data_IF_794996971264
#
_entry.id   IF_794996971264
#
_cell.length_a   1.000
_cell.length_b   1.000
_cell.length_c   1.000
_cell.angle_alpha   90.00
_cell.angle_beta   90.00
_cell.angle_gamma   90.00
#
_symmetry.space_group_name_H-M   'P 1'
#
loop_
_entity.id
_entity.type
_entity.pdbx_description
1 polymer ?
#
# COMPACT_ATOMS: atom_id res chain seq x y z
N UNK A 1 -11.31 -73.91 25.89
CA UNK A 1 -11.54 -72.33 26.33
C UNK A 1 -10.64 -71.49 25.26
N UNK A 2 -11.06 -70.23 25.51
CA UNK A 2 -10.43 -69.76 23.64
C UNK A 2 -9.48 -68.15 24.57
N UNK A 3 -8.18 -68.71 24.22
CA UNK A 3 -7.43 -67.26 24.72
C UNK A 3 -6.44 -66.83 23.80
N UNK A 4 -6.67 -67.43 22.34
CA UNK A 4 -5.79 -67.01 21.09
C UNK A 4 -6.13 -65.95 20.38
N UNK A 5 -7.98 -65.85 20.22
CA UNK A 5 -8.61 -64.65 19.56
C UNK A 5 -8.60 -63.38 20.08
N UNK A 6 -7.73 -62.36 21.01
CA UNK A 6 -8.03 -61.78 21.31
C UNK A 6 -6.63 -60.86 21.41
N UNK A 7 -5.21 -61.54 21.17
CA UNK A 7 -4.15 -61.11 21.19
C UNK A 7 -4.01 -60.35 19.67
N UNK A 8 -4.53 -60.99 18.80
CA UNK A 8 -4.32 -60.83 17.09
C UNK A 8 -5.30 -59.33 16.92
N UNK A 9 -6.33 -59.35 17.33
CA UNK A 9 -7.35 -58.56 17.39
C UNK A 9 -7.04 -56.42 18.06
N UNK A 10 -6.06 -57.25 19.28
CA UNK A 10 -5.31 -55.73 19.95
C UNK A 10 -4.02 -55.45 18.72
N UNK A 11 -3.66 -56.01 18.11
CA UNK A 11 -2.29 -55.79 17.39
C UNK A 11 -2.68 -55.11 16.10
N UNK A 12 -3.75 -55.75 15.84
CA UNK A 12 -4.13 -54.84 14.63
C UNK A 12 -5.32 -53.86 14.61
N UNK A 13 -5.88 -53.50 15.98
CA UNK A 13 -6.19 -52.58 16.39
C UNK A 13 -5.14 -50.88 16.62
N UNK A 14 -3.93 -51.58 17.17
CA UNK A 14 -2.87 -51.08 17.41
C UNK A 14 -2.43 -50.48 16.16
N UNK A 15 -1.99 -51.43 15.04
CA UNK A 15 -1.28 -51.01 14.31
C UNK A 15 -1.76 -50.02 13.27
N UNK A 16 -3.51 -50.31 13.52
CA UNK A 16 -4.48 -48.87 12.69
C UNK A 16 -4.29 -47.37 13.17
N UNK A 17 -4.54 -47.73 14.58
CA UNK A 17 -4.25 -46.34 15.25
C UNK A 17 -3.03 -45.33 15.19
N UNK A 18 -1.88 -46.17 15.04
CA UNK A 18 -0.66 -46.00 15.04
C UNK A 18 -0.45 -45.04 13.75
N UNK A 19 -0.74 -46.21 12.51
CA UNK A 19 -1.55 -45.72 11.07
C UNK A 19 -1.69 -44.49 10.76
N UNK A 20 -2.64 -44.51 11.82
CA UNK A 20 -3.95 -43.01 11.65
C UNK A 20 -2.82 -41.94 12.63
N UNK A 21 -2.13 -42.28 13.29
CA UNK A 21 -1.69 -41.24 14.46
C UNK A 21 -0.73 -40.70 12.94
N UNK A 22 -0.01 -41.41 12.30
CA UNK A 22 1.50 -41.37 11.76
C UNK A 22 0.52 -39.95 10.17
N UNK A 23 -0.10 -40.78 9.74
CA UNK A 23 -1.38 -40.19 8.66
C UNK A 23 -1.16 -38.67 8.95
N UNK A 24 -2.24 -38.21 10.86
CA UNK A 24 -2.36 -36.90 10.92
C UNK A 24 -1.34 -36.32 11.38
N UNK A 25 -0.27 -36.86 11.70
CA UNK A 25 1.25 -36.09 11.75
C UNK A 25 1.77 -35.61 10.30
N UNK A 26 1.56 -36.42 9.37
CA UNK A 26 1.99 -36.15 7.93
C UNK A 26 1.01 -34.84 7.64
N UNK A 27 -0.47 -35.21 7.76
CA UNK A 27 -0.71 -34.16 7.82
C UNK A 27 -0.56 -32.79 8.21
N UNK A 28 -0.29 -32.79 9.59
CA UNK A 28 -0.14 -32.08 10.40
C UNK A 28 1.20 -30.26 9.77
N UNK A 29 2.18 -31.30 9.76
CA UNK A 29 3.26 -31.08 9.16
C UNK A 29 3.17 -30.13 7.67
N UNK A 30 2.11 -31.13 6.78
CA UNK A 30 2.24 -30.85 5.22
C UNK A 30 1.23 -29.64 5.37
N UNK A 31 0.52 -29.37 6.12
CA UNK A 31 -0.66 -28.18 6.27
C UNK A 31 0.44 -26.81 6.77
N UNK A 32 0.80 -26.70 8.06
CA UNK A 32 1.78 -26.19 8.33
C UNK A 32 2.48 -25.99 7.94
N UNK A 33 3.33 -26.01 7.01
CA UNK A 33 4.34 -25.78 5.78
C UNK A 33 3.21 -25.29 4.70
N UNK A 34 2.46 -25.54 4.35
CA UNK A 34 1.66 -25.44 3.47
C UNK A 34 0.95 -23.75 3.69
N UNK A 35 0.56 -23.36 4.81
CA UNK A 35 -0.18 -22.39 5.24
C UNK A 35 1.50 -21.08 5.63
N UNK A 36 2.38 -21.76 5.93
CA UNK A 36 3.68 -20.96 6.15
C UNK A 36 4.06 -20.61 4.86
N UNK A 37 4.16 -21.09 3.63
CA UNK A 37 4.08 -20.19 2.05
C UNK A 37 3.34 -19.74 1.60
N UNK A 38 1.93 -20.28 1.84
CA UNK A 38 0.67 -18.80 1.43
C UNK A 38 0.64 -17.86 2.33
N UNK A 39 1.20 -17.81 3.64
CA UNK A 39 1.05 -16.71 3.50
C UNK A 39 2.50 -15.21 3.06
N UNK A 40 3.21 -16.19 3.06
CA UNK A 40 4.50 -15.44 2.63
C UNK A 40 4.50 -14.92 1.02
N UNK A 41 3.72 -15.80 0.18
CA UNK A 41 3.19 -15.55 -1.48
C UNK A 41 2.25 -14.54 -1.47
N UNK A 42 1.26 -14.45 -0.56
CA UNK A 42 0.25 -13.20 -0.60
C UNK A 42 1.02 -11.84 0.48
N UNK A 43 1.83 -12.06 1.04
CA UNK A 43 2.72 -11.27 1.23
C UNK A 43 3.65 -10.23 0.58
N UNK A 44 3.97 -11.18 -0.86
CA UNK A 44 4.79 -10.91 -1.59
C UNK A 44 4.24 -10.33 -3.04
N UNK A 45 2.97 -10.63 -3.09
CA UNK A 45 1.78 -10.33 -3.67
C UNK A 45 0.72 -9.16 -3.70
N UNK A 46 0.90 -8.84 -2.36
CA UNK A 46 0.32 -7.71 -2.12
C UNK A 46 1.60 -6.74 -1.88
N UNK A 47 3.08 -6.57 -1.89
CA UNK A 47 3.66 -5.79 -1.59
C UNK A 47 4.08 -5.66 -3.46
N UNK A 48 3.63 -6.31 -4.34
CA UNK A 48 4.28 -6.80 -6.05
C UNK A 48 2.85 -5.67 -6.19
N UNK A 49 1.76 -6.09 -5.93
CA UNK A 49 0.15 -5.13 -6.47
C UNK A 49 0.69 -3.88 -6.09
N UNK A 50 0.86 -3.90 -4.63
CA UNK A 50 0.88 -2.19 -4.26
C UNK A 50 2.36 -0.81 -4.86
N UNK A 51 2.98 -1.69 -5.52
CA UNK A 51 4.34 -0.94 -5.86
C UNK A 51 4.22 -1.03 -7.43
N UNK A 52 3.00 -1.69 -8.17
CA UNK A 52 2.77 -1.54 -9.32
C UNK A 52 1.79 -0.51 -9.39
N UNK A 53 0.55 -0.37 -8.47
CA UNK A 53 0.17 0.80 -8.75
C UNK A 53 0.67 2.39 -8.12
N UNK A 54 1.59 2.18 -7.21
CA UNK A 54 2.76 3.25 -6.99
C UNK A 54 3.37 3.71 -8.13
N UNK A 55 4.04 2.65 -9.38
CA UNK A 55 4.30 3.01 -10.27
C UNK A 55 3.37 3.35 -11.39
N UNK A 56 2.52 2.80 -11.77
CA UNK A 56 1.53 3.28 -12.47
C UNK A 56 1.28 4.96 -12.26
N UNK A 57 1.08 5.20 -11.09
CA UNK A 57 0.44 6.65 -10.83
C UNK A 57 1.84 7.92 -10.69
N UNK A 58 3.22 7.10 -10.90
CA UNK A 58 3.89 8.34 -11.28
C UNK A 58 4.55 8.50 -12.39
N UNK A 59 3.99 7.63 -13.35
CA UNK A 59 3.79 7.86 -14.83
C UNK A 59 2.74 8.58 -15.12
N UNK A 60 1.77 8.50 -14.63
CA UNK A 60 0.60 9.14 -15.10
C UNK A 60 0.47 10.56 -14.71
N UNK A 61 1.57 11.05 -13.20
CA UNK A 61 2.33 11.85 -12.73
C UNK A 61 3.05 12.60 -13.77
N UNK A 62 4.17 11.80 -13.87
CA UNK A 62 5.31 12.54 -15.40
C UNK A 62 4.34 12.89 -16.56
N UNK A 63 3.58 12.28 -16.96
CA UNK A 63 2.26 12.52 -18.31
C UNK A 63 1.80 14.12 -17.70
N UNK A 64 1.00 14.05 -16.92
CA UNK A 64 0.11 15.27 -16.42
C UNK A 64 0.94 16.47 -16.25
N UNK A 65 2.80 16.01 -15.58
CA UNK A 65 3.24 17.10 -15.37
C UNK A 65 3.57 18.09 -16.72
N UNK A 66 4.39 16.92 -17.72
CA UNK A 66 4.48 17.51 -19.33
C UNK A 66 3.36 17.83 -19.70
N UNK A 67 2.23 17.70 -19.47
CA UNK A 67 1.12 18.13 -20.30
C UNK A 67 0.91 20.16 -20.02
N UNK A 68 0.93 19.78 -18.22
CA UNK A 68 0.82 21.18 -17.47
C UNK A 68 1.42 22.37 -18.11
N UNK A 69 3.01 21.65 -18.11
CA UNK A 69 4.28 22.54 -18.83
C UNK A 69 4.09 22.89 -20.46
N UNK A 70 3.70 22.72 -21.18
CA UNK A 70 3.07 22.76 -22.29
C UNK A 70 1.63 23.53 -22.43
N UNK A 71 0.74 23.82 -21.35
CA UNK A 71 -0.04 24.61 -21.87
C UNK A 71 0.51 25.78 -21.22
N UNK A 72 -0.80 26.72 -22.23
CA UNK A 72 -0.17 28.03 -22.18
C UNK A 72 -0.07 29.03 -20.54
N UNK A 73 -1.37 28.33 -19.95
CA UNK A 73 -1.53 28.88 -19.08
C UNK A 73 -0.84 27.84 -17.53
N UNK A 74 -0.95 26.90 -17.65
CA UNK A 74 -0.97 25.56 -16.73
C UNK A 74 0.36 25.59 -15.48
N UNK A 75 -0.02 25.53 -14.19
CA UNK A 75 1.07 25.56 -12.98
C UNK A 75 1.15 24.71 -12.59
N UNK A 76 2.19 23.47 -12.64
CA UNK A 76 2.21 22.39 -12.04
C UNK A 76 2.25 22.63 -10.10
N UNK A 77 2.10 24.15 -9.52
CA UNK A 77 2.06 24.01 -8.34
C UNK A 77 -0.03 23.55 -8.18
N UNK A 78 -0.32 23.99 -8.99
CA UNK A 78 -2.23 24.23 -8.73
C UNK A 78 -2.09 22.72 -8.63
N UNK A 79 -1.54 21.64 -9.74
CA UNK A 79 -1.55 20.20 -9.46
C UNK A 79 -1.04 19.58 -8.09
N UNK A 80 -0.59 20.48 -7.45
CA UNK A 80 -0.29 19.89 -5.76
C UNK A 80 -0.83 18.91 -5.10
N UNK A 81 -1.32 18.15 -4.64
CA UNK A 81 -1.83 17.31 -3.61
C UNK A 81 -2.69 17.13 -4.08
N UNK A 82 -3.25 16.60 -6.00
CA UNK A 82 -4.30 16.52 -6.37
C UNK A 82 -4.46 15.05 -6.31
N UNK A 83 -5.41 14.04 -6.49
CA UNK A 83 -5.44 12.75 -6.09
C UNK A 83 -5.29 12.06 -7.54
N UNK A 84 -4.20 11.38 -7.82
CA UNK A 84 -3.40 10.69 -8.65
C UNK A 84 -4.60 9.35 -9.48
N UNK A 85 -4.93 8.78 -8.75
CA UNK A 85 -6.57 8.23 -9.50
C UNK A 85 -7.39 8.97 -10.55
N UNK A 86 -6.87 9.75 -10.26
CA UNK A 86 -8.06 10.58 -11.38
C UNK A 86 -7.63 10.88 -12.50
N UNK A 87 -5.56 10.69 -12.37
CA UNK A 87 -5.56 10.79 -13.55
C UNK A 87 -4.95 9.23 -14.36
N UNK A 88 -5.66 8.33 -14.23
CA UNK A 88 -5.71 6.97 -14.59
C UNK A 88 -6.75 6.26 -15.22
N UNK A 89 -7.28 6.02 -16.24
CA UNK A 89 -8.67 5.30 -16.46
C UNK A 89 -8.96 4.15 -15.36
N UNK A 90 -7.95 3.63 -15.32
CA UNK A 90 -7.44 2.30 -14.68
C UNK A 90 -8.86 2.10 -13.58
N UNK A 91 -9.42 1.22 -13.56
CA UNK A 91 -10.28 1.48 -12.34
C UNK A 91 -9.62 0.13 -11.31
N UNK A 92 -8.77 0.73 -10.18
CA UNK A 92 -8.31 -0.18 -9.64
C UNK A 92 -9.58 -0.36 -7.63
N UNK A 93 -9.67 -2.43 -7.90
CA UNK A 93 -10.85 -2.30 -6.90
C UNK A 93 -10.61 -2.78 -5.88
N UNK A 94 -8.99 -1.92 -5.28
CA UNK A 94 -9.08 -1.83 -4.04
C UNK A 94 -8.81 -0.30 -3.99
N UNK A 95 -8.87 0.33 -5.02
CA UNK A 95 -8.93 1.65 -4.28
C UNK A 95 -10.72 2.30 -3.83
N UNK A 96 -11.02 2.91 -2.78
CA UNK A 96 -12.37 2.96 -2.55
C UNK A 96 -12.82 4.82 -2.49
N UNK A 97 -11.85 5.27 -3.53
CA UNK A 97 -12.35 7.00 -3.36
C UNK A 97 -11.58 7.19 -2.00
N UNK A 98 -12.74 8.36 -1.43
CA UNK A 98 -12.24 9.53 -0.72
C UNK A 98 -12.46 8.29 0.92
N UNK A 99 -11.33 8.53 1.72
CA UNK A 99 -11.27 7.96 2.76
C UNK A 99 -12.60 8.20 4.11
N UNK A 100 -13.09 7.14 4.23
CA UNK A 100 -13.99 7.09 5.21
C UNK A 100 -13.48 6.77 6.73
N UNK A 101 -14.61 7.29 7.09
CA UNK A 101 -13.97 7.50 9.11
C UNK A 101 -14.23 5.78 9.55
N UNK A 102 -14.68 4.77 8.96
CA UNK A 102 -15.37 3.48 9.18
C UNK A 102 -14.05 2.84 8.70
N UNK A 103 -13.38 1.98 9.84
CA UNK A 103 -12.03 1.12 9.83
C UNK A 103 -11.58 0.79 8.06
N UNK A 104 -10.46 1.38 7.29
CA UNK A 104 -10.23 1.23 5.91
C UNK A 104 -10.27 -0.46 6.14
N UNK A 105 -10.54 -0.57 5.00
CA UNK A 105 -10.45 -2.71 4.94
C UNK A 105 -8.80 -2.76 4.93
N UNK A 106 -8.28 -3.73 5.17
CA UNK A 106 -6.75 -4.49 4.47
C UNK A 106 -6.52 -4.24 3.29
N UNK A 107 -5.63 -3.80 2.52
CA UNK A 107 -4.92 -3.56 1.19
C UNK A 107 -5.58 -2.56 0.68
N UNK A 108 -6.25 -1.80 0.93
CA UNK A 108 -6.87 -0.78 0.49
C UNK A 108 -6.42 0.47 0.18
N UNK A 109 -6.90 1.60 -0.66
CA UNK A 109 -6.20 2.55 -0.60
C UNK A 109 -7.62 3.58 -0.94
N UNK A 110 -7.32 5.27 -0.19
CA UNK A 110 -7.78 5.41 -0.17
C UNK A 110 -7.52 7.58 0.00
N UNK A 111 -8.44 8.27 -0.77
CA UNK A 111 -7.75 9.10 -1.27
C UNK A 111 -8.51 10.22 0.48
N UNK A 112 -7.50 11.14 1.36
CA UNK A 112 -7.79 11.42 2.38
C UNK A 112 -8.22 13.45 1.60
N UNK A 113 -9.03 14.04 1.63
CA UNK A 113 -8.35 15.48 1.18
C UNK A 113 -8.40 16.09 2.06
N UNK A 114 -7.46 17.32 2.77
CA UNK A 114 -7.43 18.17 3.33
C UNK A 114 -8.74 19.05 3.80
N UNK A 115 -9.02 19.41 4.56
CA UNK A 115 -9.95 20.47 4.67
C UNK A 115 -9.46 22.09 3.95
N UNK A 116 -10.48 22.32 2.64
CA UNK A 116 -10.10 23.43 2.11
C UNK A 116 -11.05 24.50 2.18
N UNK A 117 -10.77 25.41 1.74
CA UNK A 117 -11.64 26.76 1.99
C UNK A 117 -12.92 26.59 0.80
N UNK A 118 -13.67 26.75 0.52
CA UNK A 118 -14.60 26.87 -0.35
C UNK A 118 -14.30 27.16 -1.53
N UNK A 119 -13.41 27.93 -1.87
CA UNK A 119 -12.65 28.68 -2.77
C UNK A 119 -11.45 28.00 -3.95
N UNK A 120 -11.62 26.61 -3.51
CA UNK A 120 -10.78 25.86 -4.70
C UNK A 120 -11.28 24.68 -5.82
N UNK A 121 -11.04 24.78 -6.32
CA UNK A 121 -11.38 23.92 -7.97
C UNK A 121 -11.22 21.99 -7.59
N UNK A 122 -10.62 21.64 -6.86
CA UNK A 122 -10.50 20.47 -6.47
C UNK A 122 -10.03 20.31 -5.43
N UNK A 123 -10.55 19.02 -4.49
CA UNK A 123 -10.26 18.58 -3.21
C UNK A 123 -8.24 17.91 -3.18
N UNK A 124 -7.59 18.79 -2.66
CA UNK A 124 -6.23 18.63 -2.55
C UNK A 124 -5.61 17.53 -0.80
N UNK A 125 -5.17 16.75 -1.19
CA UNK A 125 -4.59 15.53 0.22
C UNK A 125 -3.65 14.87 -0.12
N UNK A 126 -4.47 13.80 0.60
CA UNK A 126 -3.30 12.62 0.89
C UNK A 126 -3.90 11.36 -0.09
N UNK A 127 -2.91 10.67 -0.86
CA UNK A 127 -3.18 9.12 -0.84
C UNK A 127 -2.56 8.17 0.33
N UNK A 128 -3.65 7.57 1.11
CA UNK A 128 -3.06 6.08 1.79
C UNK A 128 -3.53 5.00 1.30
N UNK A 129 -2.62 4.01 1.37
CA UNK A 129 -2.61 2.92 1.79
C UNK A 129 -2.51 2.34 3.51
N UNK A 130 -3.73 1.35 3.41
CA UNK A 130 -3.54 0.56 4.62
C UNK A 130 -3.22 -0.93 4.38
N UNK A 131 -1.73 -1.31 4.82
CA UNK A 131 -1.38 -2.86 4.28
C UNK A 131 -2.35 -3.70 5.20
N UNK A 132 -2.56 -4.77 4.90
CA UNK A 132 -3.68 -5.88 5.10
C UNK A 132 -2.43 -7.12 5.81
N UNK A 133 -0.57 -6.80 5.97
CA UNK A 133 0.54 -7.92 6.36
C UNK A 133 1.07 -6.81 6.18
N UNK A 134 2.14 -7.05 7.09
CA UNK A 134 3.47 -6.29 6.70
C UNK A 134 4.06 -6.29 5.73
N UNK A 135 4.54 -5.28 4.94
CA UNK A 135 5.50 -5.10 3.57
C UNK A 135 6.52 -3.91 3.66
N UNK A 136 7.02 -4.07 2.85
CA UNK A 136 8.22 -2.94 2.07
C UNK A 136 7.61 -1.76 0.91
N UNK A 137 7.00 -0.82 0.74
CA UNK A 137 6.67 0.04 -0.41
C UNK A 137 7.62 0.74 -0.49
N UNK A 138 8.63 1.14 -1.52
CA UNK A 138 9.40 2.14 -1.97
C UNK A 138 10.49 2.33 -0.27
N UNK A 139 11.21 1.08 -0.01
CA UNK A 139 11.63 1.50 0.96
C UNK A 139 11.39 0.71 1.98
N UNK A 140 10.21 1.70 2.53
CA UNK A 140 9.32 1.70 4.14
C UNK A 140 8.74 0.53 4.00
N UNK A 141 8.80 -0.12 5.29
CA UNK A 141 8.21 -1.23 5.78
C UNK A 141 6.89 -0.95 6.85
N UNK A 142 5.80 -1.32 6.67
CA UNK A 142 5.13 -1.33 7.25
C UNK A 142 3.97 -1.98 7.78
N UNK A 143 3.18 -2.00 8.57
CA UNK A 143 2.10 -3.04 9.01
C UNK A 143 0.71 -3.00 9.08
N UNK A 144 -0.02 -3.38 9.27
CA UNK A 144 -1.56 -3.52 9.64
C UNK A 144 -2.00 -1.84 10.06
N UNK A 145 -1.30 -1.93 11.20
CA UNK A 145 -1.81 -0.30 12.21
C UNK A 145 -0.88 0.96 11.79
N UNK A 146 0.07 0.66 10.75
CA UNK A 146 0.66 1.87 10.21
C UNK A 146 0.76 1.85 8.77
N UNK A 147 -0.97 3.01 8.44
CA UNK A 147 -1.17 2.89 6.76
C UNK A 147 0.02 3.83 6.41
N UNK A 148 0.78 3.28 5.12
CA UNK A 148 1.23 4.75 4.56
C UNK A 148 0.73 5.53 3.66
N UNK A 149 1.08 6.81 3.84
CA UNK A 149 0.82 7.94 2.85
C UNK A 149 1.59 8.58 1.72
N UNK A 150 1.02 9.31 1.01
CA UNK A 150 2.06 10.00 -0.16
C UNK A 150 0.98 11.22 -0.80
N UNK A 151 1.80 12.01 -1.26
CA UNK A 151 1.09 13.44 -1.94
C UNK A 151 1.64 13.80 -3.25
N UNK A 152 0.73 13.89 -4.40
CA UNK A 152 0.98 14.61 -5.21
C UNK A 152 2.09 16.09 -4.60
N UNK A 153 3.52 15.81 -5.32
CA UNK A 153 4.33 17.25 -5.54
C UNK A 153 4.90 17.83 -6.66
N UNK A 154 5.36 18.88 -6.46
CA UNK A 154 6.04 19.53 -7.45
C UNK A 154 7.77 18.94 -7.29
N UNK A 155 8.11 18.33 -8.48
CA UNK A 155 9.47 18.24 -8.93
C UNK A 155 10.25 19.61 -9.24
N UNK A 156 11.83 19.95 -8.92
CA UNK A 156 12.25 20.98 -8.98
C UNK A 156 13.51 20.90 -9.20
N UNK A 157 14.17 21.62 -10.08
CA UNK A 157 15.58 21.52 -10.47
C UNK A 157 16.45 21.94 -9.55
N UNK A 158 16.93 20.97 -8.78
CA UNK A 158 18.32 21.52 -7.61
C UNK A 158 19.91 21.70 -7.92
N UNK A 159 19.26 22.92 -7.88
CA UNK A 159 21.36 23.35 -8.26
C UNK A 159 22.42 23.16 -7.38
N UNK A 160 21.45 23.01 -5.95
CA UNK A 160 22.48 22.82 -4.97
C UNK A 160 22.50 21.48 -4.18
N UNK A 161 22.04 20.23 -4.49
CA UNK A 161 21.84 19.04 -4.28
C UNK A 161 21.17 19.42 -2.20
N UNK A 162 20.45 20.82 -1.94
CA UNK A 162 20.05 20.20 -0.80
C UNK A 162 18.79 19.87 -0.49
N UNK A 163 18.31 19.12 -1.23
CA UNK A 163 16.67 18.74 -1.43
C UNK A 163 15.66 19.56 -1.15
N UNK A 164 15.78 20.68 -0.77
CA UNK A 164 14.90 21.97 -0.57
C UNK A 164 14.31 22.57 -1.48
N UNK A 165 13.51 23.08 -1.71
CA UNK A 165 12.49 23.71 -3.22
C UNK A 165 13.44 25.28 -2.33
N UNK A 166 14.18 25.90 -3.45
CA UNK A 166 14.53 27.28 -3.02
C UNK A 166 13.09 28.38 -4.38
N UNK A 167 12.83 29.40 -3.38
CA UNK A 167 11.73 30.23 -4.36
C UNK A 167 12.07 30.33 -5.87
N UNK A 168 13.57 30.43 -6.35
CA UNK A 168 14.27 30.74 -7.58
C UNK A 168 14.38 29.68 -8.28
N UNK A 169 14.25 28.20 -7.87
CA UNK A 169 14.07 26.52 -8.45
C UNK A 169 13.45 26.87 -9.58
N UNK A 170 13.36 26.37 -10.19
CA UNK A 170 12.53 26.29 -12.10
C UNK A 170 11.66 24.62 -11.64
N UNK A 171 10.24 24.71 -11.52
CA UNK A 171 9.47 23.20 -11.32
C UNK A 171 9.50 22.75 -12.72
N UNK A 172 10.11 21.37 -12.30
CA UNK A 172 10.39 20.45 -13.43
C UNK A 172 9.17 19.42 -13.98
N UNK A 173 8.25 19.09 -12.99
CA UNK A 173 7.05 18.02 -13.15
C UNK A 173 6.36 18.22 -11.83
N UNK A 174 5.67 16.71 -11.66
CA UNK A 174 5.14 16.17 -10.69
C UNK A 174 5.39 15.43 -10.23
N UNK A 175 5.65 14.83 -8.92
CA UNK A 175 6.23 13.82 -8.08
C UNK A 175 5.64 13.15 -7.54
N UNK A 176 5.23 11.89 -7.32
CA UNK A 176 4.32 11.19 -5.91
C UNK A 176 5.53 10.98 -4.48
N UNK A 177 5.30 11.60 -3.61
CA UNK A 177 6.61 11.79 -2.71
C UNK A 177 5.38 10.95 -1.12
N UNK A 178 6.13 10.39 -0.69
CA UNK A 178 5.96 9.72 0.70
C UNK A 178 6.08 11.37 1.70
N UNK A 179 4.49 11.16 2.38
CA UNK A 179 4.59 11.92 4.15
C UNK A 179 4.18 11.07 4.68
N UNK A 180 5.02 11.69 5.95
CA UNK A 180 4.21 11.15 7.48
C UNK A 180 2.77 11.66 7.72
N UNK A 181 2.38 10.35 8.26
CA UNK A 181 0.49 10.30 8.48
C UNK A 181 0.65 11.12 9.91
N UNK A 182 1.86 11.68 10.66
CA UNK A 182 1.65 11.94 12.09
C UNK A 182 0.79 13.61 11.64
N UNK A 183 0.16 14.17 12.94
CA UNK A 183 -0.44 15.64 12.52
C UNK A 183 0.15 16.86 12.40
N UNK A 184 1.77 16.05 12.19
CA UNK A 184 2.40 17.94 11.91
C UNK A 184 2.55 17.83 10.23
N UNK A 185 2.03 17.08 9.88
CA UNK A 185 2.07 17.79 8.03
C UNK A 185 0.68 19.22 7.90
N UNK A 186 0.08 19.75 9.03
CA UNK A 186 -0.97 20.73 8.66
C UNK A 186 -0.29 21.92 9.32
N UNK A 187 0.88 21.87 10.02
CA UNK A 187 1.97 23.40 10.00
C UNK A 187 2.81 23.66 9.48
N UNK A 188 3.77 22.88 8.85
CA UNK A 188 4.86 23.05 8.41
C UNK A 188 4.86 24.17 6.99
N UNK A 189 3.62 23.92 6.79
CA UNK A 189 3.15 25.18 5.36
C UNK A 189 2.90 26.67 5.57
N UNK A 190 2.72 26.70 6.37
CA UNK A 190 2.12 28.35 6.68
C UNK A 190 3.30 29.17 7.81
N UNK A 191 4.15 28.44 8.10
CA UNK A 191 5.43 29.24 9.21
C UNK A 191 6.88 29.44 7.91
N UNK A 192 6.61 29.60 6.57
CA UNK A 192 7.30 30.10 5.93
C UNK A 192 6.95 31.50 4.87
N UNK A 193 5.74 31.65 5.07
CA UNK A 193 4.99 33.22 4.81
C UNK A 193 5.77 34.28 5.32
#
# INVERSE_FOLDING_TARGET
MPAAKQADASGYALSRKFRLAVVVIVLGVLWWFLLGVLEREARNAEERAANMVISQLRSALVIKGAEVMLSRGGRLAEHRGINPFELVEHQWGNYKGQCQAEQLAPATWCFRAREQKETENAPKGWLIYKPGQPITIDGRQANEEQPLAWAVTTEFADRNGNGAREQEERLTGLKLAPVSLTEEAAQTQDAQR
#
